data_IF_760442470324
#
_entry.id   IF_760442470324
#
_cell.length_a   1.000
_cell.length_b   1.000
_cell.length_c   1.000
_cell.angle_alpha   90.00
_cell.angle_beta   90.00
_cell.angle_gamma   90.00
#
_symmetry.space_group_name_H-M   'P 1'
#
loop_
_entity.id
_entity.type
_entity.pdbx_description
1 polymer ?
#
# COMPACT_ATOMS: atom_id res chain seq x y z
N UNK A 1 -25.79 -28.77 -36.55
CA UNK A 1 -24.53 -27.65 -36.06
C UNK A 1 -24.65 -26.46 -35.19
N UNK A 2 -26.03 -26.19 -34.89
CA UNK A 2 -26.39 -24.29 -34.67
C UNK A 2 -26.81 -25.06 -32.99
N UNK A 3 -27.37 -26.00 -32.92
CA UNK A 3 -27.59 -26.36 -31.31
C UNK A 3 -26.88 -26.31 -29.86
N UNK A 4 -25.57 -26.59 -30.50
CA UNK A 4 -24.36 -26.57 -29.53
C UNK A 4 -24.22 -25.28 -28.79
N UNK A 5 -24.15 -24.31 -30.01
CA UNK A 5 -23.22 -22.71 -30.05
C UNK A 5 -24.44 -21.97 -28.98
N UNK A 6 -25.66 -22.11 -29.14
CA UNK A 6 -26.91 -21.45 -27.96
C UNK A 6 -26.56 -21.77 -26.90
N UNK A 7 -25.99 -23.15 -26.20
CA UNK A 7 -26.03 -23.33 -24.69
C UNK A 7 -24.68 -22.88 -24.67
N UNK A 8 -23.56 -22.89 -25.10
CA UNK A 8 -22.46 -22.21 -24.66
C UNK A 8 -22.76 -20.73 -24.80
N UNK A 9 -23.36 -20.05 -25.61
CA UNK A 9 -23.41 -18.83 -25.05
C UNK A 9 -24.88 -18.13 -24.01
N UNK A 10 -25.51 -19.15 -23.92
CA UNK A 10 -26.64 -19.20 -22.44
C UNK A 10 -25.21 -19.13 -20.98
N UNK A 11 -24.81 -20.13 -21.37
CA UNK A 11 -24.14 -20.41 -20.22
C UNK A 11 -22.91 -19.37 -19.84
N UNK A 12 -22.29 -18.92 -20.89
CA UNK A 12 -21.32 -17.51 -21.21
C UNK A 12 -22.43 -16.32 -20.12
N UNK A 13 -23.68 -16.02 -20.62
CA UNK A 13 -24.19 -14.78 -20.13
C UNK A 13 -24.65 -15.28 -18.34
N UNK A 14 -25.15 -16.47 -17.84
CA UNK A 14 -25.06 -16.83 -16.67
C UNK A 14 -23.79 -16.67 -15.97
N UNK A 15 -23.05 -17.22 -16.74
CA UNK A 15 -21.55 -16.93 -16.19
C UNK A 15 -21.38 -15.68 -15.18
N UNK A 16 -21.06 -14.59 -16.63
CA UNK A 16 -21.15 -13.05 -16.53
C UNK A 16 -21.92 -12.40 -15.74
N UNK A 17 -23.05 -12.73 -15.77
CA UNK A 17 -24.25 -12.45 -14.65
C UNK A 17 -24.08 -12.61 -12.94
N UNK A 18 -23.49 -13.99 -12.93
CA UNK A 18 -22.97 -14.53 -11.49
C UNK A 18 -22.03 -14.08 -11.20
N UNK A 19 -21.07 -13.37 -11.87
CA UNK A 19 -19.85 -12.14 -11.87
C UNK A 19 -19.99 -11.44 -11.57
N UNK A 20 -20.72 -10.48 -12.36
CA UNK A 20 -20.91 -9.47 -11.91
C UNK A 20 -22.32 -9.47 -10.88
N UNK A 21 -22.52 -9.78 -9.64
CA UNK A 21 -23.10 -10.02 -8.74
C UNK A 21 -22.16 -10.10 -7.23
N UNK A 22 -21.07 -10.49 -7.75
CA UNK A 22 -20.15 -10.49 -6.51
C UNK A 22 -18.92 -9.48 -6.44
N UNK A 23 -19.42 -8.24 -6.78
CA UNK A 23 -19.04 -6.82 -7.14
C UNK A 23 -19.13 -6.00 -6.69
N UNK A 24 -20.39 -6.23 -6.47
CA UNK A 24 -21.36 -4.78 -6.02
C UNK A 24 -22.00 -4.94 -5.14
N UNK A 25 -22.03 -3.74 -4.60
CA UNK A 25 -22.60 -2.56 -3.38
C UNK A 25 -22.24 -2.80 -2.29
N UNK A 26 -20.79 -3.11 -2.18
CA UNK A 26 -20.33 -2.42 -0.29
C UNK A 26 -20.32 -1.52 -0.45
N UNK A 27 -20.80 -0.28 0.07
CA UNK A 27 -20.52 1.18 -0.28
C UNK A 27 -19.08 1.53 0.44
N UNK A 28 -18.20 2.39 0.25
CA UNK A 28 -16.70 2.75 0.59
C UNK A 28 -16.89 3.03 2.13
N UNK A 29 -15.88 2.21 2.90
CA UNK A 29 -15.80 2.67 4.19
C UNK A 29 -16.11 3.75 4.65
N UNK A 30 -16.31 3.97 5.66
CA UNK A 30 -16.82 5.92 6.22
C UNK A 30 -15.87 6.36 6.46
N UNK A 31 -15.53 7.25 6.20
CA UNK A 31 -14.67 8.19 6.72
C UNK A 31 -13.66 8.07 8.10
N UNK A 32 -12.23 7.86 8.32
CA UNK A 32 -12.19 7.61 9.78
C UNK A 32 -11.99 9.10 10.11
N UNK A 33 -12.07 9.24 11.49
CA UNK A 33 -11.92 10.40 11.82
C UNK A 33 -10.58 10.70 12.03
N UNK A 34 -9.62 9.65 11.75
CA UNK A 34 -8.02 9.87 11.62
C UNK A 34 -7.73 9.55 10.74
N UNK A 35 -6.93 10.22 10.14
CA UNK A 35 -5.95 10.27 8.59
C UNK A 35 -4.36 9.92 9.90
N UNK A 36 -3.13 9.49 8.71
CA UNK A 36 -1.91 9.33 9.80
C UNK A 36 -1.37 10.27 8.28
N UNK A 37 0.31 10.56 8.85
CA UNK A 37 1.81 10.52 8.38
C UNK A 37 2.72 9.82 8.80
N UNK A 38 3.79 9.00 8.35
CA UNK A 38 4.55 8.04 8.31
C UNK A 38 5.77 9.35 8.33
N UNK A 39 6.46 9.04 9.50
CA UNK A 39 7.67 10.40 9.55
C UNK A 39 8.73 9.06 10.04
N UNK A 40 10.17 9.47 8.87
CA UNK A 40 11.17 8.25 8.81
C UNK A 40 12.06 8.57 10.22
N UNK A 41 12.22 7.61 10.72
CA UNK A 41 14.04 7.80 11.41
C UNK A 41 15.15 7.58 10.50
N UNK A 42 15.64 8.66 9.85
CA UNK A 42 16.85 8.72 9.15
C UNK A 42 17.70 8.12 9.36
N UNK A 43 17.93 7.81 11.06
CA UNK A 43 19.11 6.65 11.37
C UNK A 43 19.15 5.58 10.85
N UNK A 44 17.48 4.98 10.95
CA UNK A 44 16.96 3.76 10.69
C UNK A 44 17.24 3.40 9.18
N UNK A 45 17.88 4.16 8.37
CA UNK A 45 17.96 3.68 7.00
C UNK A 45 19.39 3.36 6.83
N UNK A 46 19.73 2.36 5.90
CA UNK A 46 21.08 1.82 5.69
C UNK A 46 22.07 2.77 4.16
N UNK A 47 23.31 3.26 4.32
CA UNK A 47 23.87 4.09 3.58
C UNK A 47 23.04 3.78 2.25
N UNK A 48 23.27 4.53 1.68
CA UNK A 48 22.60 4.90 0.15
C UNK A 48 21.21 4.65 0.05
N UNK A 49 20.21 4.45 0.99
CA UNK A 49 18.83 4.22 1.02
C UNK A 49 18.35 5.45 1.19
N UNK A 50 17.21 6.01 0.36
CA UNK A 50 16.58 7.49 0.84
C UNK A 50 15.13 7.06 0.80
N UNK A 51 13.81 7.82 1.30
CA UNK A 51 12.78 7.60 0.82
C UNK A 51 12.56 9.18 0.75
N UNK A 52 11.41 9.25 -0.15
CA UNK A 52 10.46 10.82 -0.97
C UNK A 52 9.04 10.32 -0.45
N UNK A 53 8.79 11.15 0.10
CA UNK A 53 6.79 11.37 0.12
C UNK A 53 6.80 11.88 -1.24
N UNK A 54 5.48 11.57 -1.54
CA UNK A 54 4.64 11.94 -2.51
C UNK A 54 2.81 12.46 -1.94
N UNK A 55 2.78 13.48 -1.55
CA UNK A 55 1.40 13.88 -1.28
C UNK A 55 0.83 14.50 -2.86
N UNK A 56 -0.51 13.39 -2.53
CA UNK A 56 -1.72 14.04 -3.55
C UNK A 56 -2.93 14.59 -3.03
N UNK A 57 -3.91 14.75 -3.46
CA UNK A 57 -5.37 15.74 -2.72
C UNK A 57 -5.48 14.51 -2.25
N UNK A 58 -5.76 13.38 -2.33
CA UNK A 58 -6.53 12.30 -1.67
C UNK A 58 -5.63 10.86 -0.99
N UNK A 59 -4.26 11.07 -1.03
CA UNK A 59 -2.91 9.94 -0.81
C UNK A 59 -1.71 10.33 -0.49
N UNK A 60 -1.26 10.11 0.27
CA UNK A 60 0.37 9.94 0.56
C UNK A 60 0.80 8.38 0.33
N UNK A 61 1.94 8.81 -0.46
CA UNK A 61 2.51 7.39 -0.81
C UNK A 61 4.26 7.73 -0.50
N UNK A 62 4.85 6.88 -0.24
CA UNK A 62 6.48 6.54 -0.32
C UNK A 62 7.31 6.00 -1.07
N UNK A 63 8.19 6.56 -1.67
CA UNK A 63 8.78 5.92 -2.74
C UNK A 63 10.38 5.46 -2.14
N UNK A 64 11.08 4.56 -1.97
CA UNK A 64 12.11 4.00 -1.75
C UNK A 64 13.13 3.44 -2.73
N UNK A 65 14.24 4.34 -2.47
CA UNK A 65 15.51 4.11 -3.51
C UNK A 65 16.04 3.48 -2.87
N UNK A 66 17.79 3.10 -3.41
CA UNK A 66 18.72 2.11 -3.25
C UNK A 66 20.01 2.36 -3.76
N UNK A 67 20.77 3.81 -3.79
CA UNK A 67 21.95 4.00 -4.59
C UNK A 67 23.42 3.03 -4.37
N UNK A 68 23.23 2.45 -3.15
CA UNK A 68 24.45 1.33 -2.89
C UNK A 68 24.32 0.32 -3.55
N UNK A 69 25.62 -0.61 -3.79
CA UNK A 69 25.45 -1.74 -4.39
C UNK A 69 25.42 -2.71 -3.33
N UNK A 70 25.01 -2.64 -2.06
CA UNK A 70 24.10 -3.45 -0.66
C UNK A 70 22.92 -3.65 -1.07
N UNK A 71 22.06 -4.83 -1.80
CA UNK A 71 21.04 -5.40 -1.95
C UNK A 71 20.21 -4.96 -0.89
N UNK A 72 18.97 -3.84 -0.74
CA UNK A 72 17.32 -3.94 0.03
C UNK A 72 16.60 -5.08 -0.15
N UNK A 73 16.08 -5.49 0.12
CA UNK A 73 14.42 -6.31 -0.18
C UNK A 73 13.67 -6.19 0.87
N UNK A 74 12.54 -5.42 0.07
CA UNK A 74 11.63 -4.88 0.28
C UNK A 74 10.56 -5.54 0.43
N UNK A 75 9.13 -5.32 0.79
CA UNK A 75 7.91 -6.10 0.61
C UNK A 75 7.73 -7.62 -0.08
N UNK A 76 8.55 -8.40 0.84
CA UNK A 76 8.81 -9.69 0.72
C UNK A 76 7.50 -10.19 1.16
N UNK A 77 6.74 -11.12 0.24
CA UNK A 77 5.42 -11.93 -0.26
C UNK A 77 6.51 -13.41 0.36
N UNK A 78 5.13 -14.47 1.10
CA UNK A 78 5.78 -15.72 1.53
C UNK A 78 4.24 -16.23 1.25
N UNK A 79 4.41 -17.56 0.45
CA UNK A 79 3.80 -18.64 0.17
C UNK A 79 3.99 -19.94 0.51
N UNK A 80 3.72 -21.17 1.37
CA UNK A 80 4.08 -22.11 1.73
C UNK A 80 5.88 -22.24 1.63
N UNK A 81 6.15 -20.98 2.69
CA UNK A 81 7.74 -20.83 2.61
C UNK A 81 8.52 -20.25 1.68
N UNK A 82 7.76 -20.29 0.50
CA UNK A 82 8.47 -19.41 -0.73
C UNK A 82 8.52 -18.24 -1.43
N UNK A 83 9.17 -17.27 -1.23
CA UNK A 83 9.02 -16.18 -1.80
C UNK A 83 8.14 -16.10 -3.20
N UNK A 84 7.21 -15.76 -3.34
CA UNK A 84 6.50 -15.17 -4.23
C UNK A 84 6.56 -14.07 -5.04
N UNK A 85 6.71 -13.07 -3.89
CA UNK A 85 6.70 -11.33 -4.72
C UNK A 85 7.94 -10.79 -3.72
N UNK A 86 8.32 -9.43 -3.99
CA UNK A 86 8.98 -8.76 -3.18
C UNK A 86 10.02 -7.40 -4.57
N UNK A 87 10.22 -6.67 -3.67
CA UNK A 87 11.55 -5.70 -4.97
C UNK A 87 12.99 -5.62 -3.75
N UNK A 88 13.72 -5.62 -4.78
CA UNK A 88 15.50 -5.52 -4.35
C UNK A 88 15.57 -4.50 -5.34
N UNK A 89 16.37 -3.40 -4.09
CA UNK A 89 16.98 -1.94 -4.71
C UNK A 89 18.26 -2.61 -4.13
N UNK A 90 18.98 -2.21 -5.41
CA UNK A 90 20.45 -2.59 -5.54
C UNK A 90 21.34 -1.74 -6.43
N UNK A 91 22.28 -0.60 -6.19
CA UNK A 91 22.52 0.21 -7.53
C UNK A 91 22.03 1.11 -8.55
N UNK A 92 21.45 1.44 -7.80
CA UNK A 92 19.93 2.23 -8.30
C UNK A 92 19.21 2.05 -9.09
N UNK A 93 18.77 0.56 -8.83
CA UNK A 93 18.20 0.01 -9.88
C UNK A 93 16.83 -0.93 -9.27
N UNK A 94 15.70 -1.30 -9.52
CA UNK A 94 14.66 -2.56 -8.65
C UNK A 94 14.57 -2.78 -9.14
N UNK A 95 14.56 -4.36 -8.78
CA UNK A 95 14.39 -5.82 -9.63
C UNK A 95 12.90 -6.37 -9.02
N UNK A 96 12.25 -7.02 -9.36
CA UNK A 96 10.60 -7.62 -8.67
C UNK A 96 11.32 -9.49 -8.57
N UNK A 97 10.44 -9.79 -7.99
CA UNK A 97 10.63 -11.54 -8.03
C UNK A 97 9.30 -12.10 -8.53
N UNK A 98 9.79 -12.43 -9.56
CA UNK A 98 8.93 -13.54 -10.55
C UNK A 98 9.26 -14.97 -10.14
N UNK A 99 8.19 -15.46 -9.44
CA UNK A 99 8.21 -17.12 -9.21
C UNK A 99 8.46 -18.00 -10.65
N UNK A 100 7.54 -17.35 -11.35
CA UNK A 100 7.39 -18.55 -12.90
C UNK A 100 7.62 -17.65 -13.91
N UNK A 101 8.53 -16.46 -13.58
CA UNK A 101 9.31 -15.72 -14.48
C UNK A 101 7.80 -14.80 -15.23
N UNK A 102 8.58 -13.90 -16.48
CA UNK A 102 7.78 -13.13 -17.00
C UNK A 102 7.68 -13.62 -18.31
N UNK A 103 6.06 -13.76 -18.61
CA UNK A 103 5.70 -14.43 -19.95
C UNK A 103 6.12 -13.12 -21.31
N UNK A 104 7.27 -13.63 -21.90
CA UNK A 104 7.12 -12.27 -23.39
C UNK A 104 7.75 -13.16 -24.21
N UNK A 105 6.88 -12.39 -25.41
CA UNK A 105 7.02 -13.46 -26.75
C UNK A 105 8.36 -13.48 -27.57
N UNK A 106 8.59 -14.56 -27.87
CA UNK A 106 10.49 -14.58 -28.13
C UNK A 106 11.31 -15.29 -27.22
N UNK A 107 10.84 -14.93 -26.33
CA UNK A 107 12.00 -14.64 -25.24
C UNK A 107 11.87 -15.83 -24.33
N UNK A 108 12.76 -16.28 -23.84
CA UNK A 108 12.29 -17.28 -22.25
C UNK A 108 12.73 -16.47 -21.17
N UNK A 109 11.50 -17.20 -20.57
CA UNK A 109 10.70 -16.98 -19.14
C UNK A 109 12.35 -16.86 -18.37
N UNK A 110 13.04 -15.95 -17.78
CA UNK A 110 14.13 -16.00 -17.01
C UNK A 110 12.92 -16.42 -15.35
N UNK A 111 13.58 -16.52 -14.27
CA UNK A 111 12.50 -16.89 -12.85
C UNK A 111 13.57 -15.91 -12.34
N UNK A 112 12.90 -15.69 -11.04
CA UNK A 112 13.43 -14.92 -10.66
C UNK A 112 13.64 -13.24 -10.08
N UNK A 113 14.63 -12.41 -9.28
CA UNK A 113 14.82 -11.25 -9.73
C UNK A 113 14.97 -10.34 -10.78
N UNK A 114 14.18 -9.74 -11.33
CA UNK A 114 14.28 -9.36 -12.48
C UNK A 114 13.23 -8.00 -12.87
N UNK A 115 13.88 -6.81 -13.88
CA UNK A 115 12.97 -5.38 -14.42
C UNK A 115 12.58 -5.83 -15.90
N UNK A 116 11.80 -6.55 -15.78
CA UNK A 116 10.83 -6.44 -17.04
C UNK A 116 10.45 -5.01 -18.03
N UNK A 117 10.26 -4.44 -16.97
CA UNK A 117 9.95 -2.75 -17.48
C UNK A 117 10.91 -1.97 -17.62
N UNK A 118 12.12 -1.85 -17.54
CA UNK A 118 13.29 -1.06 -18.24
C UNK A 118 13.94 -0.76 -16.26
N UNK A 119 14.64 0.09 -16.59
CA UNK A 119 15.61 0.56 -15.56
C UNK A 119 14.60 1.62 -14.66
N UNK A 120 14.24 0.88 -13.54
CA UNK A 120 13.55 2.32 -12.28
C UNK A 120 14.48 2.49 -11.36
N UNK A 121 14.59 3.54 -10.63
CA UNK A 121 15.09 4.08 -9.83
C UNK A 121 14.40 4.13 -8.49
N UNK A 122 13.59 3.74 -8.07
CA UNK A 122 12.85 3.98 -6.66
C UNK A 122 11.02 2.95 -7.26
N UNK A 123 10.99 2.57 -5.81
CA UNK A 123 9.60 1.57 -6.03
C UNK A 123 8.87 1.83 -4.95
N UNK A 124 7.58 1.60 -4.71
CA UNK A 124 6.67 1.82 -3.52
C UNK A 124 6.94 1.20 -2.08
N UNK A 125 7.21 2.03 -1.38
CA UNK A 125 7.33 1.69 -0.07
C UNK A 125 5.96 1.00 0.83
N UNK A 126 5.73 -0.18 0.81
CA UNK A 126 3.98 -0.16 1.53
C UNK A 126 4.10 -0.35 3.01
N UNK A 127 3.19 0.74 3.39
CA UNK A 127 2.99 1.24 4.89
C UNK A 127 1.79 0.74 5.34
N UNK A 128 1.51 -0.20 5.96
CA UNK A 128 0.42 -0.68 6.75
C UNK A 128 -0.51 0.11 7.25
N UNK A 129 -1.82 0.22 7.12
CA UNK A 129 -2.97 1.49 7.35
C UNK A 129 -2.93 0.91 8.93
N UNK A 130 -2.83 1.80 9.93
CA UNK A 130 -2.77 1.24 11.40
C UNK A 130 -3.84 1.48 11.88
N UNK A 131 -4.42 0.48 12.70
CA UNK A 131 -5.24 -0.03 13.19
C UNK A 131 -6.31 0.75 13.71
N UNK A 132 -6.13 2.27 14.22
CA UNK A 132 -6.57 3.04 14.72
C UNK A 132 -7.59 4.07 13.64
N UNK A 133 -7.04 3.61 11.98
CA UNK A 133 -7.70 4.11 11.01
C UNK A 133 -9.20 3.35 11.47
N UNK A 134 -8.84 2.03 11.26
CA UNK A 134 -10.41 1.66 11.28
C UNK A 134 -11.07 1.87 12.64
N UNK A 135 -10.54 2.17 13.66
CA UNK A 135 -11.49 2.26 14.93
C UNK A 135 -12.08 3.82 14.80
N UNK A 136 -11.08 4.69 14.17
CA UNK A 136 -11.80 5.60 14.12
C UNK A 136 -12.87 6.23 12.70
N UNK A 137 -13.38 4.72 12.28
CA UNK A 137 -14.93 4.86 11.36
C UNK A 137 -15.85 5.25 12.34
N UNK A 138 -16.20 4.32 13.82
CA UNK A 138 -16.93 4.34 14.32
C UNK A 138 -17.48 5.70 14.70
N UNK A 139 -18.70 6.24 14.66
CA UNK A 139 -19.99 7.76 15.11
C UNK A 139 -19.37 7.79 16.51
N UNK A 140 -19.36 9.09 16.67
CA UNK A 140 -19.35 9.15 18.04
C UNK A 140 -18.65 10.17 18.48
N UNK A 141 -16.83 9.64 17.89
CA UNK A 141 -15.93 9.52 18.30
C UNK A 141 -15.29 11.66 18.18
N UNK A 142 -14.48 11.50 19.58
CA UNK A 142 -13.90 12.99 19.86
C UNK A 142 -12.83 13.54 18.82
N UNK A 143 -12.66 14.54 19.41
CA UNK A 143 -11.39 15.12 18.53
C UNK A 143 -10.19 14.62 19.04
N UNK A 144 -9.88 14.11 19.91
CA UNK A 144 -8.68 13.53 20.96
C UNK A 144 -7.86 12.80 19.94
N UNK A 145 -6.71 12.70 19.14
CA UNK A 145 -5.83 12.44 18.73
C UNK A 145 -5.61 11.19 19.18
N UNK A 146 -5.29 9.66 19.00
CA UNK A 146 -4.40 8.65 19.43
C UNK A 146 -3.33 8.98 19.29
N UNK A 147 -2.55 8.52 20.10
CA UNK A 147 -1.05 8.48 20.71
C UNK A 147 -0.11 7.92 19.85
N UNK A 148 1.01 8.72 19.41
CA UNK A 148 1.68 8.24 18.74
C UNK A 148 2.28 6.32 18.01
N UNK A 149 2.57 6.14 17.18
CA UNK A 149 2.48 4.49 17.26
C UNK A 149 3.94 4.18 16.02
N UNK A 150 4.89 3.49 17.41
CA UNK A 150 6.37 3.44 16.52
C UNK A 150 5.76 2.49 15.14
N UNK A 151 6.34 2.72 14.45
CA UNK A 151 6.35 1.39 13.25
C UNK A 151 7.72 0.52 12.62
N UNK A 152 7.84 -0.32 12.47
CA UNK A 152 8.48 -1.52 11.80
C UNK A 152 8.42 -2.07 10.69
N UNK A 153 9.24 -1.43 10.18
CA UNK A 153 8.96 -2.14 7.97
C UNK A 153 9.87 -2.84 8.59
N UNK A 154 9.83 -4.11 7.89
CA UNK A 154 10.69 -5.68 7.56
C UNK A 154 11.32 -5.00 6.28
N UNK A 155 12.37 -5.34 6.09
CA UNK A 155 13.32 -5.25 5.24
C UNK A 155 14.41 -6.98 5.15
N UNK A 156 14.97 -7.04 4.35
CA UNK A 156 16.20 -7.55 4.12
C UNK A 156 17.41 -7.36 3.48
N UNK A 157 18.30 -6.70 4.48
CA UNK A 157 19.44 -6.28 4.23
C UNK A 157 20.48 -7.33 3.43
N UNK A 158 20.81 -7.53 2.47
CA UNK A 158 21.88 -8.65 1.95
C UNK A 158 21.93 -9.66 2.83
N UNK A 159 20.60 -9.83 2.52
CA UNK A 159 20.82 -11.48 3.09
C UNK A 159 20.12 -11.83 4.52
N UNK A 160 19.69 -10.57 5.14
CA UNK A 160 19.82 -10.49 6.82
C UNK A 160 18.68 -9.74 7.06
N UNK A 161 17.89 -10.45 7.94
CA UNK A 161 16.61 -9.31 8.56
C UNK A 161 16.85 -8.02 8.75
N UNK A 162 16.44 -6.78 8.47
CA UNK A 162 16.64 -5.31 9.09
C UNK A 162 14.97 -4.52 9.20
N UNK A 163 15.37 -3.44 9.76
CA UNK A 163 14.09 -2.68 10.48
C UNK A 163 14.17 -1.28 9.84
N UNK A 164 12.79 -1.10 8.81
CA UNK A 164 13.51 0.42 8.41
C UNK A 164 12.24 1.07 9.90
N UNK A 165 12.67 2.29 10.70
CA UNK A 165 11.90 2.47 11.45
C UNK A 165 11.62 3.65 11.14
N UNK A 166 10.12 4.53 11.91
CA UNK A 166 9.15 5.61 11.72
C UNK A 166 8.50 5.62 12.86
N UNK A 167 7.75 6.40 12.80
CA UNK A 167 6.57 6.96 13.71
C UNK A 167 5.17 7.56 12.66
N UNK A 168 3.91 7.13 13.28
CA UNK A 168 3.07 7.64 12.85
C UNK A 168 2.43 8.40 13.43
N UNK A 169 2.27 9.83 12.83
CA UNK A 169 1.68 10.89 13.57
C UNK A 169 0.05 10.83 13.16
N UNK A 170 -1.01 10.99 14.20
CA UNK A 170 -1.91 10.87 13.41
C UNK A 170 -2.63 12.19 13.28
N UNK A 171 -3.64 12.81 12.36
CA UNK A 171 -3.97 13.43 12.26
C UNK A 171 -5.48 13.77 11.70
N UNK A 172 -6.64 15.05 12.27
CA UNK A 172 -8.01 15.01 12.42
C UNK A 172 -8.35 14.68 10.90
N UNK A 173 -8.86 14.00 10.68
CA UNK A 173 -9.13 14.07 9.37
C UNK A 173 -10.72 15.16 9.12
N UNK A 174 -10.85 15.77 8.50
CA UNK A 174 -12.27 17.11 8.15
C UNK A 174 -13.25 16.02 7.70
N UNK A 175 -13.25 15.04 6.81
CA UNK A 175 -14.29 14.34 5.94
C UNK A 175 -15.39 13.64 7.14
N UNK A 176 -15.12 12.97 8.30
CA UNK A 176 -16.03 12.64 8.99
C UNK A 176 -16.81 13.57 9.74
N UNK A 177 -16.28 15.22 10.19
CA UNK A 177 -17.32 15.37 10.75
C UNK A 177 -18.32 15.85 9.76
N UNK A 178 -18.27 15.99 8.36
CA UNK A 178 -19.22 16.11 7.58
C UNK A 178 -19.98 15.28 6.99
N UNK A 179 -19.70 14.08 7.37
CA UNK A 179 -20.33 12.64 6.73
C UNK A 179 -21.17 12.10 8.24
N UNK A 180 -20.45 12.61 9.12
CA UNK A 180 -21.32 12.28 10.42
C UNK A 180 -22.73 13.14 10.88
N UNK A 181 -22.18 14.58 10.36
CA UNK A 181 -23.21 15.72 10.51
C UNK A 181 -22.82 15.84 12.19
N UNK A 182 -21.67 16.48 12.48
CA UNK A 182 -21.39 16.50 13.70
C UNK A 182 -20.94 18.09 13.82
N UNK A 183 -22.16 18.90 13.99
CA UNK A 183 -21.96 20.07 14.60
C UNK A 183 -21.27 20.66 15.05
N UNK A 184 -20.16 21.53 14.86
CA UNK A 184 -18.76 22.02 15.17
C UNK A 184 -18.85 23.10 15.72
N UNK A 185 -18.94 23.77 17.05
CA UNK A 185 -19.14 24.79 17.95
C UNK A 185 -18.12 25.81 17.27
N UNK A 186 -18.62 26.83 17.11
CA UNK A 186 -18.23 28.56 16.89
C UNK A 186 -17.03 28.80 17.94
N UNK A 187 -16.14 28.58 17.64
CA UNK A 187 -14.88 29.70 18.40
C UNK A 187 -15.82 30.60 19.10
N UNK A 188 -15.71 31.12 20.51
CA UNK A 188 -16.37 31.94 21.12
C UNK A 188 -15.50 33.40 20.95
N UNK A 189 -16.19 34.26 20.30
CA UNK A 189 -15.54 35.03 19.74
C UNK A 189 -15.08 36.14 21.35
N UNK A 190 -13.90 36.33 21.96
CA UNK A 190 -13.57 37.32 22.68
C UNK A 190 -14.48 38.56 22.95
N UNK A 191 -15.75 38.86 24.16
CA UNK A 191 -16.74 40.09 23.77
C UNK A 191 -15.02 41.42 23.80
N UNK A 192 -15.58 41.63 23.41
CA UNK A 192 -15.29 43.34 23.20
C UNK A 192 -16.14 44.00 24.77
#
# INVERSE_FOLDING_TARGET
>A
MKRIHFHYALLALIFSLALSGYCRDRPAPPPSRYGFTFVIDAKSLPKGVTIREVRSETSIRYFIKNTSDVPLIINERFQNNRLVGGAKLVSGEVLNYFPNGVPMAGKRHLKGWQSPFGKIPETLLYIKEPKKIYEGRKAGLTRKLPPEEKLSIAANLNGKPYEILGTIHFHLNKAYDTFHRIKIPKPKTPGR
#
